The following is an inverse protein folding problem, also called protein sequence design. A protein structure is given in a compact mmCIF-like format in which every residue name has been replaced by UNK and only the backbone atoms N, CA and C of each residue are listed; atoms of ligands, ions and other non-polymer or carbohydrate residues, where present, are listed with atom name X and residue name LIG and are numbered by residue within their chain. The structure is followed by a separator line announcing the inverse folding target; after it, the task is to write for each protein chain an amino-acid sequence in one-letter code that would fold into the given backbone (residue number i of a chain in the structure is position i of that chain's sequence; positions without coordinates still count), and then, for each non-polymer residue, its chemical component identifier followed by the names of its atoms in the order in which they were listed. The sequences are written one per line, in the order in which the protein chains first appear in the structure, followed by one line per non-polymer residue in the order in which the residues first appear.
data_IF_770044889786
#
_entry.id   IF_770044889786
#
_cell.length_a   1.000
_cell.length_b   1.000
_cell.length_c   1.000
_cell.angle_alpha   90.00
_cell.angle_beta   90.00
_cell.angle_gamma   90.00
#
_symmetry.space_group_name_H-M   'P 1'
#
loop_
_entity.id
_entity.type
_entity.pdbx_description
1 polymer ?
#
# COMPACT_ATOMS: atom_id res chain seq x y z
N UNK A 1 -1.88 9.62 -9.75
CA UNK A 1 0.23 9.52 -9.85
C UNK A 1 0.01 8.05 -9.54
N UNK A 2 1.12 7.06 -10.32
CA UNK A 2 1.32 5.92 -10.11
C UNK A 2 2.66 5.93 -9.73
N UNK A 3 3.19 5.40 -8.81
CA UNK A 3 4.66 5.40 -8.62
C UNK A 3 4.92 3.65 -8.97
N UNK A 4 5.96 3.95 -9.88
CA UNK A 4 6.09 2.94 -10.36
C UNK A 4 7.48 2.34 -9.91
N UNK A 5 7.63 0.83 -9.29
CA UNK A 5 8.40 0.31 -8.78
C UNK A 5 9.59 0.08 -9.92
N UNK A 6 10.99 0.52 -10.24
CA UNK A 6 11.73 -0.20 -11.18
C UNK A 6 12.22 -1.72 -11.07
N UNK A 7 11.55 -2.67 -11.63
CA UNK A 7 11.61 -3.86 -12.08
C UNK A 7 11.19 -4.87 -11.26
N UNK A 8 9.70 -3.97 -10.76
CA UNK A 8 8.97 -4.59 -9.68
C UNK A 8 7.51 -4.96 -10.61
N UNK A 9 6.74 -6.00 -9.87
CA UNK A 9 5.77 -6.10 -10.57
C UNK A 9 4.42 -5.60 -10.09
N UNK A 10 5.13 -4.38 -9.08
CA UNK A 10 3.55 -3.46 -9.14
C UNK A 10 3.65 -1.90 -9.07
N UNK A 11 2.52 -1.49 -8.70
CA UNK A 11 2.79 0.06 -9.22
C UNK A 11 2.00 0.92 -7.56
N UNK A 12 2.47 1.68 -6.61
CA UNK A 12 1.86 2.87 -5.89
C UNK A 12 0.92 3.20 -6.33
N UNK A 13 -0.70 3.02 -6.21
CA UNK A 13 -1.27 3.94 -6.71
C UNK A 13 -1.98 5.03 -5.86
N UNK A 14 -2.08 6.11 -6.54
CA UNK A 14 -2.93 7.56 -6.10
C UNK A 14 -3.28 7.68 -5.31
N UNK A 15 -4.47 6.45 -5.39
CA UNK A 15 -6.31 6.83 -4.56
C UNK A 15 -6.36 7.00 -3.40
N UNK A 16 -4.92 7.05 -2.35
CA UNK A 16 -5.37 7.26 -1.17
C UNK A 16 -4.33 8.49 -0.95
N UNK A 17 -5.15 9.71 -0.69
CA UNK A 17 -4.85 10.92 -0.16
C UNK A 17 -5.66 10.95 0.99
N UNK A 18 -6.64 9.84 1.49
CA UNK A 18 -7.81 10.05 2.47
C UNK A 18 -6.13 9.06 3.32
N UNK A 19 -5.46 9.72 4.70
CA UNK A 19 -4.45 9.51 5.33
C UNK A 19 -4.93 9.22 7.03
N UNK A 20 -5.64 9.04 7.30
CA UNK A 20 -6.23 8.07 8.75
C UNK A 20 -5.36 7.52 9.38
N UNK A 21 -4.60 6.67 7.98
CA UNK A 21 -3.52 6.06 9.18
C UNK A 21 -2.15 6.26 8.18
N UNK A 22 -1.49 6.80 8.59
CA UNK A 22 -0.11 7.96 7.81
C UNK A 22 0.91 6.95 6.96
N UNK A 23 0.65 6.91 5.75
CA UNK A 23 1.57 6.00 5.35
C UNK A 23 0.67 4.93 4.61
N UNK A 24 -0.31 5.09 4.40
CA UNK A 24 -1.28 3.98 3.76
C UNK A 24 -1.13 4.05 2.20
N UNK A 25 -0.76 2.69 1.52
CA UNK A 25 -1.04 3.01 0.09
C UNK A 25 -1.63 1.58 -0.23
N UNK A 26 -1.50 1.46 -1.53
CA UNK A 26 -2.47 0.88 -2.56
C UNK A 26 -1.23 0.36 -3.44
N UNK A 27 -0.84 -1.47 -3.68
CA UNK A 27 0.02 -1.84 -4.29
C UNK A 27 -0.96 -2.87 -4.88
N UNK A 28 -0.64 -2.28 -6.59
CA UNK A 28 -1.25 -3.13 -7.64
C UNK A 28 -0.47 -3.76 -8.01
N UNK A 29 -0.60 -5.29 -8.74
CA UNK A 29 -0.23 -6.14 -9.65
C UNK A 29 0.15 -5.62 -11.09
N UNK A 30 1.08 -5.16 -11.83
CA UNK A 30 1.16 -4.67 -13.25
C UNK A 30 0.07 -5.08 -14.25
N UNK A 31 -0.38 -6.06 -13.97
CA UNK A 31 -1.03 -6.30 -15.33
C UNK A 31 -2.47 -6.99 -14.86
N UNK A 32 -3.30 -6.57 -15.69
CA UNK A 32 -4.97 -7.04 -15.35
C UNK A 32 -5.32 -8.31 -14.96
N UNK A 33 -4.74 -8.79 -13.56
CA UNK A 33 -4.84 -9.96 -12.70
C UNK A 33 -6.46 -9.69 -11.77
N UNK A 34 -7.02 -11.15 -11.51
CA UNK A 34 -7.78 -10.42 -10.30
C UNK A 34 -7.71 -11.70 -8.88
N UNK A 35 -6.80 -12.38 -9.23
CA UNK A 35 -7.07 -13.27 -8.13
C UNK A 35 -5.30 -13.72 -8.09
N UNK A 36 -4.94 -13.66 -6.74
CA UNK A 36 -3.56 -14.78 -6.52
C UNK A 36 -3.03 -16.13 -7.08
N UNK A 37 -4.49 -16.67 -7.30
CA UNK A 37 -4.61 -18.30 -8.05
C UNK A 37 -4.09 -17.97 -9.32
N UNK A 38 -4.36 -16.80 -10.14
CA UNK A 38 -4.01 -16.92 -11.54
C UNK A 38 -2.53 -16.40 -11.62
N UNK A 39 -1.65 -16.60 -10.97
CA UNK A 39 -0.43 -16.30 -11.21
C UNK A 39 0.28 -17.29 -11.28
N UNK A 40 1.68 -17.64 -11.53
CA UNK A 40 2.68 -18.36 -11.62
C UNK A 40 3.04 -18.22 -10.00
N UNK A 41 3.67 -19.26 -9.97
CA UNK A 41 4.78 -19.78 -8.41
C UNK A 41 5.70 -18.07 -8.36
N UNK A 42 6.07 -18.41 -9.90
CA UNK A 42 7.64 -17.34 -10.05
C UNK A 42 6.55 -15.64 -9.87
N UNK A 43 5.60 -15.51 -10.19
CA UNK A 43 4.95 -14.02 -10.45
C UNK A 43 4.35 -13.82 -9.16
N UNK A 44 4.06 -15.00 -8.54
CA UNK A 44 3.47 -14.78 -7.73
C UNK A 44 4.94 -14.40 -6.20
N UNK A 45 5.47 -14.86 -6.33
CA UNK A 45 6.95 -14.73 -5.46
C UNK A 45 7.50 -13.36 -5.59
N UNK A 46 7.67 -13.03 -7.16
CA UNK A 46 8.14 -11.52 -7.12
C UNK A 46 7.26 -10.75 -6.68
N UNK A 47 6.03 -10.54 -6.88
CA UNK A 47 4.80 -9.46 -6.58
C UNK A 47 5.10 -9.42 -4.73
N UNK A 48 5.22 -10.65 -4.08
CA UNK A 48 5.23 -10.23 -2.69
C UNK A 48 6.67 -10.06 -2.33
N UNK A 49 7.58 -10.45 -3.02
CA UNK A 49 8.97 -9.59 -2.52
C UNK A 49 8.86 -7.82 -2.65
N UNK A 50 8.07 -7.27 -3.72
CA UNK A 50 7.72 -5.95 -3.99
C UNK A 50 6.55 -5.58 -2.66
N UNK A 51 5.51 -6.50 -2.45
CA UNK A 51 4.94 -5.84 -1.22
C UNK A 51 5.87 -5.23 -0.33
N UNK A 52 6.63 -6.55 -0.17
CA UNK A 52 7.70 -6.46 1.27
C UNK A 52 8.81 -5.55 1.29
N UNK A 53 9.28 -4.79 0.15
CA UNK A 53 10.03 -3.93 -0.36
C UNK A 53 9.12 -2.71 0.22
N UNK A 54 7.90 -2.47 -0.13
CA UNK A 54 6.95 -1.18 0.09
C UNK A 54 7.04 -1.26 1.54
N UNK A 55 6.57 -2.54 2.45
CA UNK A 55 6.02 -2.20 3.46
C UNK A 55 7.65 -2.04 4.30
N UNK A 56 8.65 -3.01 3.93
CA UNK A 56 10.12 -2.19 4.20
C UNK A 56 10.21 -0.22 4.16
N UNK A 57 9.99 0.10 3.19
CA UNK A 57 9.84 1.74 2.82
C UNK A 57 8.74 2.41 3.71
N UNK A 58 8.27 1.94 4.36
CA UNK A 58 6.69 2.33 5.39
C UNK A 58 7.29 2.28 6.07
N UNK A 59 7.90 1.57 6.86
CA UNK A 59 8.62 1.36 8.12
C UNK A 59 9.84 1.73 7.80
N UNK A 60 10.33 1.98 7.64
CA UNK A 60 11.58 3.26 7.36
C UNK A 60 11.01 4.91 7.46
N UNK A 61 10.07 4.82 7.01
CA UNK A 61 9.69 6.45 6.77
C UNK A 61 8.72 6.90 7.94
N UNK A 62 7.65 5.68 8.36
CA UNK A 62 6.17 6.06 9.29
C UNK A 62 6.71 5.47 10.57
N UNK A 63 7.96 4.62 10.95
CA UNK A 63 8.31 3.71 12.00
C UNK A 63 6.52 2.99 12.16
N UNK A 64 6.09 2.39 12.14
CA UNK A 64 4.61 1.87 12.37
C UNK A 64 5.30 0.36 13.72
N UNK A 65 4.34 0.40 14.59
CA UNK A 65 4.52 -0.72 15.37
C UNK A 65 3.79 -2.10 14.08
N UNK A 66 3.01 -1.78 13.66
CA UNK A 66 2.69 -3.11 12.89
C UNK A 66 2.37 -2.41 11.14
N UNK A 67 2.73 -3.24 10.64
CA UNK A 67 1.95 -3.06 8.85
C UNK A 67 1.01 -4.22 8.69
N UNK A 68 -0.26 -3.31 8.28
CA UNK A 68 -1.80 -4.61 7.81
C UNK A 68 -1.65 -4.93 6.53
N UNK A 69 -2.00 -6.00 6.05
CA UNK A 69 -2.15 -6.21 4.97
C UNK A 69 -3.22 -6.52 4.25
N UNK A 70 -4.35 -5.93 3.20
CA UNK A 70 -5.50 -6.33 2.81
C UNK A 70 -5.74 -6.43 1.62
N UNK A 71 -5.70 -7.49 1.28
CA UNK A 71 -6.72 -7.51 -0.75
C UNK A 71 -7.85 -8.12 -0.63
N UNK A 72 -8.74 -6.99 -1.13
CA UNK A 72 -10.37 -7.08 -1.41
C UNK A 72 -10.58 -7.25 -3.24
N UNK A 73 -11.37 -7.19 -3.47
CA UNK A 73 -11.24 -7.30 -5.25
C UNK A 73 -13.15 -7.76 -5.56
N UNK A 74 -14.14 -7.28 -4.67
CA UNK A 74 -15.61 -7.35 -4.48
C UNK A 74 -15.99 -6.32 -5.90
N UNK A 75 -15.45 -5.30 -5.90
CA UNK A 75 -15.27 -4.25 -6.75
C UNK A 75 -14.45 -4.00 -7.82
N UNK A 76 -13.17 -3.56 -7.01
CA UNK A 76 -11.88 -3.26 -7.38
C UNK A 76 -10.91 -4.60 -7.94
N UNK A 77 -11.97 -5.18 -8.78
CA UNK A 77 -11.48 -6.56 -9.39
C UNK A 77 -9.70 -6.37 -9.47
N UNK A 78 -9.21 -6.07 -10.19
CA UNK A 78 -7.47 -5.70 -10.24
C UNK A 78 -6.97 -5.95 -8.60
N UNK A 79 -6.02 -6.76 -8.67
CA UNK A 79 -5.42 -7.67 -7.76
C UNK A 79 -4.76 -6.51 -7.44
N UNK A 80 -4.74 -5.93 -6.04
CA UNK A 80 -3.76 -5.23 -5.16
C UNK A 80 -4.27 -5.54 -3.81
N UNK A 81 -3.06 -5.02 -3.06
CA UNK A 81 -2.60 -4.98 -1.76
C UNK A 81 -2.87 -3.36 -0.60
N UNK A 82 -3.50 -3.63 0.18
CA UNK A 82 -3.87 -2.08 0.96
C UNK A 82 -2.57 -2.20 1.79
N UNK A 83 -1.84 -1.32 2.41
CA UNK A 83 -0.88 -1.67 3.42
C UNK A 83 -0.97 -0.44 4.26
N UNK A 84 -1.58 -0.86 5.44
CA UNK A 84 -1.50 0.47 6.32
C UNK A 84 -0.83 0.30 7.55
N UNK A 85 -0.01 0.95 7.88
CA UNK A 85 0.52 1.62 9.10
C UNK A 85 -0.20 1.85 10.27
N UNK A 86 -0.20 1.07 11.31
CA UNK A 86 -0.71 1.18 12.85
C UNK A 86 0.44 1.28 13.51
N UNK A 87 -0.43 1.79 14.61
CA UNK A 87 0.45 2.31 15.78
C UNK A 87 -0.03 2.02 17.30
N UNK A 88 0.65 1.13 17.87
CA UNK A 88 0.09 0.78 19.56
C UNK A 88 -0.47 1.96 20.24
N UNK A 89 -2.21 1.95 20.63
CA UNK A 89 -2.75 2.76 21.06
C UNK A 89 -3.40 3.75 19.88
N UNK A 90 -2.90 3.54 18.98
CA UNK A 90 -3.26 4.39 17.66
C UNK A 90 -4.89 4.07 17.29
N UNK A 91 -5.01 5.18 15.94
CA UNK A 91 -6.60 4.74 15.81
C UNK A 91 -6.74 3.18 14.47
N UNK A 92 -7.62 2.52 15.15
CA UNK A 92 -7.85 1.11 14.84
C UNK A 92 -6.88 0.26 14.91
N UNK A 93 -6.18 0.12 16.26
CA UNK A 93 -5.23 -0.65 16.61
C UNK A 93 -5.98 -1.22 17.34
N UNK A 94 -5.63 -2.93 16.79
CA UNK A 94 -6.32 -3.84 17.72
C UNK A 94 -7.67 -4.88 16.53
N UNK A 95 -7.98 -3.34 15.82
CA UNK A 95 -8.85 -4.26 14.68
C UNK A 95 -8.33 -4.37 13.38
N UNK A 96 -9.08 -4.82 12.66
CA UNK A 96 -9.16 -4.38 11.09
C UNK A 96 -9.22 -2.82 10.46
N UNK A 97 -8.86 -2.39 9.25
CA UNK A 97 -8.95 -0.75 8.91
C UNK A 97 -10.32 -0.26 8.02
N UNK A 98 -10.62 0.42 8.34
CA UNK A 98 -11.94 0.99 7.58
C UNK A 98 -11.09 1.03 5.99
N UNK A 99 -12.53 0.93 5.47
CA UNK A 99 -11.85 1.26 3.81
C UNK A 99 -12.00 2.35 3.61
N UNK A 100 -12.55 3.91 3.73
CA UNK A 100 -12.65 4.26 3.70
C UNK A 100 -12.85 5.63 4.70
N UNK A 101 -11.77 5.91 5.86
CA UNK A 101 -12.11 6.16 6.97
C UNK A 101 -13.03 7.81 6.78
N UNK A 102 -12.52 8.62 5.98
CA UNK A 102 -12.38 9.94 5.63
C UNK A 102 -12.11 11.48 6.63
N UNK A 103 -11.03 10.21 7.21
CA UNK A 103 -11.15 11.73 8.63
C UNK A 103 -9.84 12.66 8.37
N UNK A 104 -9.22 12.64 7.35
CA UNK A 104 -7.56 12.80 7.62
C UNK A 104 -7.52 12.97 5.64
N UNK A 105 -7.51 14.54 5.14
CA UNK A 105 -6.56 14.24 3.87
C UNK A 105 -5.65 15.17 3.34
N UNK A 106 -4.73 14.78 3.25
CA UNK A 106 -3.71 15.41 2.64
C UNK A 106 -4.02 16.16 1.92
N UNK A 107 -2.89 17.60 1.88
CA UNK A 107 -2.92 18.24 0.24
C UNK A 107 -2.13 17.64 -0.56
N UNK A 108 -2.30 18.08 -1.58
CA UNK A 108 -1.50 18.02 -3.10
C UNK A 108 -0.13 17.69 -2.68
N UNK A 109 0.27 18.83 -1.84
CA UNK A 109 2.08 18.87 -1.47
C UNK A 109 2.22 17.89 -0.52
N UNK A 110 1.54 17.90 0.65
CA UNK A 110 1.87 16.86 1.63
C UNK A 110 1.78 15.83 0.77
N UNK A 111 0.92 15.17 0.06
CA UNK A 111 0.73 13.84 -0.76
C UNK A 111 1.99 13.71 -1.42
N UNK A 112 2.41 14.45 -2.36
CA UNK A 112 3.33 14.32 -2.87
C UNK A 112 5.09 13.85 -2.58
N UNK A 113 5.10 14.96 -1.13
CA UNK A 113 6.25 14.82 -0.15
C UNK A 113 6.24 13.52 0.85
N UNK A 114 5.17 12.56 1.13
CA UNK A 114 4.91 11.75 1.59
C UNK A 114 5.54 10.63 0.28
N UNK A 115 5.14 10.44 -1.04
CA UNK A 115 5.27 10.08 -2.16
C UNK A 115 6.64 9.91 -2.40
N UNK A 116 7.11 11.08 -2.09
CA UNK A 116 8.99 10.97 -2.73
C UNK A 116 9.68 10.59 -1.45
N UNK A 117 8.78 10.49 -0.13
CA UNK A 117 10.18 9.70 1.05
C UNK A 117 9.73 8.23 0.79
N UNK A 118 8.36 7.86 0.61
CA UNK A 118 8.20 6.48 0.28
C UNK A 118 9.40 6.23 -0.94
N UNK A 119 9.59 6.60 -2.11
CA UNK A 119 10.48 6.47 -3.28
C UNK A 119 11.37 5.97 -2.74
N UNK A 120 12.49 7.14 -2.26
CA UNK A 120 13.74 7.26 -1.41
C UNK A 120 14.37 5.81 -0.99
N UNK A 121 13.20 5.02 -0.54
CA UNK A 121 13.20 4.23 0.38
C UNK A 121 13.42 2.82 -0.23
N UNK A 122 12.42 2.64 -1.21
CA UNK A 122 12.45 2.02 -2.55
C UNK A 122 13.74 1.21 -3.26
#
# INVERSE_FOLDING_TARGET
IRLSLVGSEMCIRDSFQEQSHPGRCILAYKDHISELVDLTDAERNAFFTDVARAARAIHAVFHPDKVNYGAYGDTGRHLHFHLVPKYQGGYEWGDVFGMNPGRTFLSQEEYTRMIEQIKLHL
#
